data_IF_214761581250
#
_entry.id   IF_214761581250
#
_cell.length_a   1.000
_cell.length_b   1.000
_cell.length_c   1.000
_cell.angle_alpha   90.00
_cell.angle_beta   90.00
_cell.angle_gamma   90.00
#
_symmetry.space_group_name_H-M   'P 1'
#
loop_
_entity.id
_entity.type
_entity.pdbx_description
1 polymer ?
#
# COMPACT_ATOMS: atom_id res chain seq x y z
N UNK A 1 7.48 -6.15 -7.05
CA UNK A 1 8.04 -5.30 -6.38
C UNK A 1 9.56 -4.70 -6.51
N UNK A 2 9.85 -3.74 -6.50
CA UNK A 2 10.81 -3.25 -7.03
C UNK A 2 12.15 -2.76 -5.60
N UNK A 3 13.13 -3.41 -5.49
CA UNK A 3 13.91 -2.76 -4.33
C UNK A 3 14.58 -1.13 -4.49
N UNK A 4 14.06 -0.77 -3.40
CA UNK A 4 13.96 1.21 -3.65
C UNK A 4 15.66 1.63 -3.62
N UNK A 5 16.55 0.83 -2.50
CA UNK A 5 17.82 1.14 -2.11
C UNK A 5 18.22 0.74 -4.13
N UNK A 6 18.24 -0.35 -4.63
CA UNK A 6 18.74 -0.60 -6.18
C UNK A 6 17.92 0.64 -7.01
N UNK A 7 16.81 0.85 -6.94
CA UNK A 7 16.03 1.46 -7.89
C UNK A 7 16.57 2.68 -8.07
N UNK A 8 16.68 3.66 -6.57
CA UNK A 8 17.49 5.16 -6.09
C UNK A 8 18.84 5.30 -6.80
N UNK A 9 19.28 3.85 -7.03
CA UNK A 9 20.77 4.38 -7.33
C UNK A 9 21.01 4.11 -8.72
N UNK A 10 20.53 3.23 -9.33
CA UNK A 10 20.92 2.45 -10.54
C UNK A 10 19.99 2.97 -11.81
N UNK A 11 20.06 3.70 -12.37
CA UNK A 11 19.49 3.81 -14.04
C UNK A 11 19.32 2.71 -14.75
N UNK A 12 20.62 1.80 -15.01
CA UNK A 12 20.88 0.32 -15.96
C UNK A 12 19.59 -0.33 -15.22
N UNK A 13 19.13 -0.70 -13.80
CA UNK A 13 18.25 -0.99 -13.19
C UNK A 13 17.20 -1.08 -13.91
N UNK A 14 16.52 0.64 -13.29
CA UNK A 14 15.46 1.28 -13.12
C UNK A 14 14.77 0.57 -14.46
N UNK A 15 15.72 0.96 -16.07
CA UNK A 15 15.24 0.76 -17.21
C UNK A 15 14.75 -0.91 -17.62
N UNK A 16 15.27 -1.58 -16.94
CA UNK A 16 15.07 -3.29 -16.70
C UNK A 16 14.37 -3.13 -16.22
N UNK A 17 13.86 -2.89 -15.17
CA UNK A 17 12.80 -3.23 -14.07
C UNK A 17 11.64 -2.97 -14.52
N UNK A 18 11.49 -1.82 -14.63
CA UNK A 18 10.27 -0.86 -14.82
C UNK A 18 10.29 -0.12 -16.80
N UNK A 19 10.09 -1.11 -17.78
CA UNK A 19 9.94 -0.58 -19.06
C UNK A 19 8.64 0.52 -19.21
N UNK A 20 8.05 1.82 -19.20
CA UNK A 20 7.52 2.33 -19.22
C UNK A 20 6.41 2.11 -20.87
N UNK A 21 5.30 1.14 -20.75
CA UNK A 21 4.04 1.21 -21.71
C UNK A 21 2.89 2.47 -21.57
N UNK A 22 2.39 2.93 -22.61
CA UNK A 22 0.97 3.86 -22.40
C UNK A 22 -0.04 3.53 -21.94
N UNK A 23 0.24 2.06 -21.98
CA UNK A 23 -1.29 0.92 -21.43
C UNK A 23 -1.12 1.03 -20.72
N UNK A 24 -0.07 1.07 -19.69
CA UNK A 24 0.18 0.10 -18.08
C UNK A 24 -1.19 1.29 -17.32
N UNK A 25 -1.57 2.51 -18.01
CA UNK A 25 -2.04 3.12 -17.25
C UNK A 25 -4.14 2.59 -16.36
N UNK A 26 -4.48 3.34 -15.31
CA UNK A 26 -3.18 3.63 -14.55
C UNK A 26 -2.40 2.15 -13.73
N UNK A 27 -1.10 3.06 -13.64
CA UNK A 27 0.28 2.54 -12.95
C UNK A 27 0.58 3.00 -11.52
N UNK A 28 0.63 1.37 -10.84
CA UNK A 28 0.90 1.45 -9.60
C UNK A 28 2.16 0.92 -9.42
N UNK A 29 3.23 1.24 -8.78
CA UNK A 29 4.76 0.68 -8.30
C UNK A 29 4.74 0.09 -7.15
N UNK A 30 5.40 -0.96 -7.10
CA UNK A 30 5.42 -0.99 -5.69
C UNK A 30 6.99 -1.24 -5.58
N UNK A 31 6.98 -0.99 -4.28
CA UNK A 31 8.45 -0.56 -3.67
C UNK A 31 8.42 -1.58 -2.28
N UNK A 32 10.12 -2.09 -2.33
CA UNK A 32 10.37 -2.48 -1.07
C UNK A 32 11.40 -1.84 -0.02
N UNK A 33 11.12 -1.97 0.84
CA UNK A 33 12.72 -1.27 1.82
C UNK A 33 12.20 -0.69 3.02
N UNK A 34 12.84 -0.20 3.86
CA UNK A 34 12.90 0.13 5.27
C UNK A 34 13.32 1.53 5.88
N UNK A 35 14.24 2.35 4.80
CA UNK A 35 14.57 3.24 4.84
C UNK A 35 13.18 4.77 3.98
N UNK A 36 13.30 5.73 4.61
CA UNK A 36 11.97 6.93 4.48
C UNK A 36 12.94 7.21 3.49
N UNK A 37 13.53 8.00 3.64
CA UNK A 37 14.53 8.78 3.12
C UNK A 37 15.10 7.89 1.42
N UNK A 38 15.59 6.99 1.88
CA UNK A 38 16.07 5.93 0.03
C UNK A 38 14.22 5.83 -0.26
N UNK A 39 14.09 5.41 0.52
CA UNK A 39 12.06 5.11 -1.03
C UNK A 39 11.76 6.30 -1.17
N UNK A 40 12.05 7.47 -0.62
CA UNK A 40 11.35 8.97 -1.46
C UNK A 40 12.33 9.05 -2.44
N UNK A 41 13.64 9.06 -2.40
CA UNK A 41 14.67 8.99 -3.69
C UNK A 41 14.22 8.25 -4.71
N UNK A 42 13.84 6.80 -4.31
CA UNK A 42 13.00 5.81 -5.72
C UNK A 42 11.84 6.48 -6.13
N UNK A 43 10.80 6.79 -5.04
CA UNK A 43 9.27 7.07 -5.38
C UNK A 43 9.67 8.57 -6.38
N UNK A 44 10.69 9.22 -6.35
CA UNK A 44 10.95 10.60 -7.09
C UNK A 44 10.93 10.05 -8.63
N UNK A 45 11.32 9.00 -8.89
CA UNK A 45 11.75 8.93 -10.42
C UNK A 45 10.48 8.35 -11.31
N UNK A 46 9.34 8.08 -10.35
CA UNK A 46 8.02 7.56 -10.96
C UNK A 46 7.06 8.12 -10.73
N UNK A 47 7.35 9.51 -9.68
CA UNK A 47 6.11 10.53 -9.55
C UNK A 47 5.47 11.06 -10.68
N UNK A 48 6.04 11.55 -11.72
CA UNK A 48 5.35 12.39 -13.17
C UNK A 48 4.65 11.11 -14.03
N UNK A 49 4.64 9.75 -13.40
CA UNK A 49 4.37 8.94 -14.38
C UNK A 49 2.97 7.70 -14.08
N UNK A 50 3.49 7.11 -12.54
CA UNK A 50 2.92 6.71 -12.20
C UNK A 50 1.62 7.34 -11.11
N UNK A 51 0.39 6.92 -11.49
CA UNK A 51 -1.03 7.11 -10.66
C UNK A 51 -0.70 6.82 -9.40
N UNK A 52 0.57 6.10 -8.49
CA UNK A 52 0.77 5.61 -7.39
C UNK A 52 1.42 5.37 -6.93
N UNK A 53 2.38 4.96 -5.13
CA UNK A 53 3.36 4.46 -5.12
C UNK A 53 2.78 3.32 -4.18
N UNK A 54 2.97 2.07 -4.18
CA UNK A 54 2.83 1.16 -3.09
C UNK A 54 3.73 0.38 -2.66
N UNK A 55 3.43 0.68 -1.16
CA UNK A 55 4.46 -0.02 -0.31
C UNK A 55 4.31 -1.35 0.69
N UNK A 56 5.60 -2.60 0.04
CA UNK A 56 5.38 -3.54 0.55
C UNK A 56 6.27 -3.82 1.65
N UNK A 57 4.68 -4.26 2.39
CA UNK A 57 4.91 -4.76 3.99
C UNK A 57 4.29 -6.09 4.27
N UNK A 58 4.22 -6.84 3.19
CA UNK A 58 4.04 -8.28 3.14
C UNK A 58 4.52 -9.44 2.86
N UNK A 59 5.81 -8.91 2.35
CA UNK A 59 6.92 -10.27 1.40
C UNK A 59 7.23 -10.58 2.95
N UNK A 60 7.45 -12.16 2.62
CA UNK A 60 7.56 -12.99 3.93
C UNK A 60 9.09 -13.72 3.03
N UNK A 61 9.73 -13.20 2.17
CA UNK A 61 10.20 -13.93 1.28
C UNK A 61 11.90 -13.87 2.44
N UNK A 62 13.07 -14.77 2.95
CA UNK A 62 14.55 -14.44 3.22
C UNK A 62 14.97 -13.65 3.23
N UNK A 63 15.00 -13.12 1.56
CA UNK A 63 15.53 -11.74 1.76
C UNK A 63 14.80 -10.64 2.42
N UNK A 64 13.41 -10.53 2.70
CA UNK A 64 13.04 -9.25 3.27
C UNK A 64 13.22 -9.45 4.28
N UNK A 65 13.78 -10.68 5.23
CA UNK A 65 14.40 -10.86 6.42
C UNK A 65 15.48 -10.39 6.83
N UNK A 66 16.22 -10.84 5.48
CA UNK A 66 17.78 -10.08 5.50
C UNK A 66 18.07 -8.41 5.43
N UNK A 67 17.21 -8.15 5.19
CA UNK A 67 17.40 -6.42 4.55
C UNK A 67 16.00 -6.07 5.67
N UNK A 68 15.55 -6.62 6.22
CA UNK A 68 14.10 -5.78 7.10
C UNK A 68 13.31 -5.00 6.59
N UNK A 69 12.33 -5.42 5.68
CA UNK A 69 11.42 -5.30 5.13
C UNK A 69 10.08 -6.21 5.17
N UNK A 70 9.01 -5.83 4.33
CA UNK A 70 7.83 -6.60 4.05
C UNK A 70 7.49 -6.94 4.77
N UNK A 71 6.95 -8.50 5.83
CA UNK A 71 6.31 -8.85 6.55
C UNK A 71 7.51 -8.83 7.48
N UNK A 72 8.45 -8.64 7.58
CA UNK A 72 9.47 -8.62 9.06
C UNK A 72 9.45 -7.37 9.52
N UNK A 73 8.99 -6.16 8.69
CA UNK A 73 8.62 -4.90 9.51
C UNK A 73 6.97 -5.14 10.62
N UNK A 74 6.42 -6.14 10.40
CA UNK A 74 5.10 -6.30 10.91
C UNK A 74 5.05 -6.91 12.48
N UNK A 75 6.03 -7.09 13.05
CA UNK A 75 6.42 -8.55 13.56
C UNK A 75 6.23 -7.90 15.46
N UNK A 76 6.68 -6.32 15.26
CA UNK A 76 6.76 -6.22 16.90
C UNK A 76 6.07 -4.80 16.60
N UNK A 77 5.59 -4.04 17.49
CA UNK A 77 4.91 -2.64 18.13
C UNK A 77 6.08 -1.66 17.31
N UNK A 78 7.47 -1.97 17.46
CA UNK A 78 8.40 -1.04 17.09
C UNK A 78 8.69 -0.96 15.83
N UNK A 79 8.60 -1.72 14.91
CA UNK A 79 8.76 -2.08 13.38
C UNK A 79 7.19 -1.41 12.94
N UNK A 80 6.26 -1.70 13.23
CA UNK A 80 5.07 -0.73 13.06
C UNK A 80 5.09 0.53 12.96
N UNK A 81 6.07 0.83 14.58
CA UNK A 81 6.37 2.73 14.37
C UNK A 81 7.07 3.18 13.31
N UNK A 82 8.16 2.45 12.72
CA UNK A 82 8.75 2.59 11.74
C UNK A 82 7.93 2.74 10.28
N UNK A 83 6.99 1.66 10.05
CA UNK A 83 6.48 2.00 9.05
C UNK A 83 5.28 2.80 8.65
N UNK A 84 4.96 3.46 9.90
CA UNK A 84 4.00 4.64 10.38
C UNK A 84 4.87 6.04 9.79
N UNK A 85 5.91 5.75 10.11
CA UNK A 85 6.75 6.99 10.05
C UNK A 85 7.11 7.39 8.80
N UNK A 86 7.54 5.86 7.82
CA UNK A 86 7.67 6.12 6.68
C UNK A 86 6.50 6.17 5.86
N UNK A 87 4.98 6.11 6.01
CA UNK A 87 4.05 5.78 5.55
C UNK A 87 3.75 7.72 5.31
N UNK A 88 3.86 8.69 6.84
CA UNK A 88 3.77 9.76 7.05
C UNK A 88 4.85 10.58 6.26
N UNK A 89 6.16 10.23 6.29
CA UNK A 89 7.34 11.30 5.56
C UNK A 89 6.83 11.31 4.39
N UNK A 90 6.44 10.10 3.44
CA UNK A 90 6.25 9.75 2.03
C UNK A 90 5.06 10.88 1.45
N UNK A 91 4.23 10.61 1.96
CA UNK A 91 2.91 11.26 1.92
C UNK A 91 2.96 13.02 2.44
N UNK A 92 4.32 13.26 3.35
CA UNK A 92 4.28 14.67 3.19
C UNK A 92 5.50 15.44 2.24
N UNK A 93 6.23 14.40 1.76
CA UNK A 93 6.85 14.45 0.68
C UNK A 93 6.59 14.19 -1.15
N UNK A 94 5.62 13.36 -1.15
CA UNK A 94 5.35 13.36 -3.05
C UNK A 94 3.82 13.60 -3.32
N UNK A 95 3.93 14.09 -4.22
CA UNK A 95 2.34 14.41 -5.02
C UNK A 95 1.42 13.23 -5.14
N UNK A 96 2.22 11.83 -5.43
CA UNK A 96 1.54 10.87 -5.75
C UNK A 96 1.15 10.23 -4.15
N UNK A 97 -0.13 9.96 -4.70
CA UNK A 97 -0.75 8.61 -3.50
C UNK A 97 0.48 7.95 -2.86
N UNK A 98 0.30 7.48 -1.55
CA UNK A 98 1.13 6.18 -0.84
C UNK A 98 -0.37 5.48 -0.62
N UNK A 99 -0.23 4.08 -1.10
CA UNK A 99 -0.71 3.12 -0.42
C UNK A 99 0.01 1.90 0.15
N UNK A 100 -0.78 1.32 0.73
CA UNK A 100 0.65 -0.07 1.57
C UNK A 100 -0.19 -1.49 1.57
N UNK A 101 0.47 -2.48 1.03
CA UNK A 101 0.28 -4.01 1.04
C UNK A 101 0.87 -4.48 1.96
N UNK A 102 -0.55 -5.05 2.79
CA UNK A 102 0.17 -5.85 4.24
C UNK A 102 -0.32 -7.15 4.10
N UNK A 103 -0.15 -8.07 5.11
CA UNK A 103 -0.78 -9.19 5.50
C UNK A 103 -1.20 -9.08 7.47
N UNK A 104 -2.24 -10.00 7.17
CA UNK A 104 -2.50 -10.02 8.60
C UNK A 104 -1.64 -10.09 9.88
N UNK A 105 -1.77 -9.73 10.66
CA UNK A 105 -1.10 -9.82 12.63
C UNK A 105 -1.81 -11.02 13.00
N UNK A 106 -1.36 -10.82 14.14
CA UNK A 106 -1.56 -12.46 14.68
C UNK A 106 -3.15 -12.25 15.18
N UNK A 107 -3.88 -11.51 15.65
CA UNK A 107 -5.34 -11.03 15.71
C UNK A 107 -5.82 -9.87 14.58
N UNK A 108 -7.69 -10.22 14.56
CA UNK A 108 -8.22 -8.78 13.87
C UNK A 108 -8.00 -8.16 14.52
N UNK A 109 -7.99 -7.85 16.34
CA UNK A 109 -7.70 -6.52 16.67
C UNK A 109 -7.03 -6.23 16.30
N UNK A 110 -5.48 -6.38 16.24
CA UNK A 110 -4.51 -6.22 16.08
C UNK A 110 -4.10 -5.85 14.55
N UNK A 111 -4.91 -6.43 13.59
CA UNK A 111 -4.88 -5.95 12.23
C UNK A 111 -5.59 -4.90 12.26
N UNK A 112 -6.85 -4.73 12.20
CA UNK A 112 -7.78 -3.33 12.60
C UNK A 112 -7.39 -2.23 13.28
N UNK A 113 -6.30 -2.19 14.27
CA UNK A 113 -5.99 -0.97 14.87
C UNK A 113 -4.54 -0.32 13.89
N UNK A 114 -3.92 -1.61 13.14
CA UNK A 114 -2.83 -0.98 12.29
C UNK A 114 -3.24 -0.63 11.14
N UNK A 115 -4.58 -1.06 10.53
CA UNK A 115 -5.25 -0.95 9.69
C UNK A 115 -5.42 0.73 9.86
N UNK A 116 -6.52 1.02 10.64
CA UNK A 116 -6.51 2.92 11.24
C UNK A 116 -5.29 3.22 11.33
N UNK A 117 -3.98 2.73 12.03
CA UNK A 117 -3.01 3.65 12.29
C UNK A 117 -2.32 3.93 11.10
N UNK A 118 -2.55 3.03 10.07
CA UNK A 118 -1.99 3.52 8.60
C UNK A 118 -2.70 4.55 7.65
N UNK A 119 -4.16 4.93 8.12
CA UNK A 119 -4.82 5.63 7.65
C UNK A 119 -4.86 6.74 8.20
N UNK A 120 -4.78 7.02 9.55
CA UNK A 120 -4.26 7.88 10.49
C UNK A 120 -2.61 8.25 9.42
N UNK A 121 -2.08 7.28 9.00
CA UNK A 121 -0.42 8.29 8.76
C UNK A 121 -0.78 8.68 7.28
N UNK A 122 -1.87 8.79 6.76
CA UNK A 122 -1.92 9.04 5.37
C UNK A 122 -1.99 8.18 4.28
N UNK A 123 -2.20 7.08 4.32
CA UNK A 123 -2.23 5.81 3.64
C UNK A 123 -3.23 5.99 2.60
N UNK A 124 -3.76 6.19 1.53
CA UNK A 124 -4.63 6.35 0.79
C UNK A 124 -5.22 5.20 0.25
N UNK A 125 -4.95 4.05 0.20
CA UNK A 125 -5.63 2.86 -0.08
C UNK A 125 -4.80 1.54 0.65
N UNK A 126 -5.93 0.60 1.10
CA UNK A 126 -4.93 -0.75 1.75
C UNK A 126 -4.71 -1.91 1.15
N UNK A 127 -4.15 -2.05 0.84
CA UNK A 127 -4.14 -3.59 -0.01
C UNK A 127 -4.01 -4.56 1.14
N UNK A 128 -4.69 -5.57 1.24
CA UNK A 128 -5.11 -6.30 2.53
C UNK A 128 -4.68 -7.88 2.24
N UNK A 129 -3.33 -9.01 2.12
CA UNK A 129 -3.67 -9.92 1.83
C UNK A 129 -3.80 -10.82 3.17
N UNK A 130 -5.13 -11.51 2.88
CA UNK A 130 -5.79 -12.00 3.65
C UNK A 130 -5.50 -13.34 4.00
N UNK A 131 -4.28 -13.64 4.68
CA UNK A 131 -3.37 -14.33 5.45
C UNK A 131 -2.55 -13.57 6.07
N UNK A 132 -1.84 -14.60 7.30
CA UNK A 132 -0.76 -14.14 8.08
C UNK A 132 0.57 -14.43 7.26
N UNK A 133 1.73 -13.79 7.82
CA UNK A 133 3.09 -14.56 7.35
C UNK A 133 3.74 -15.61 8.03
N UNK A 134 3.59 -16.42 7.29
CA UNK A 134 3.69 -17.71 7.64
C UNK A 134 5.12 -17.54 7.48
N UNK A 135 6.67 -18.82 7.92
CA UNK A 135 7.24 -19.26 7.91
C UNK A 135 7.29 -19.78 6.22
N UNK A 136 8.56 -19.72 5.30
CA UNK A 136 9.09 -19.65 3.93
C UNK A 136 8.36 -21.00 3.44
N UNK A 137 8.39 -22.28 4.30
CA UNK A 137 7.77 -23.34 4.00
C UNK A 137 6.21 -23.35 3.99
N UNK A 138 5.36 -22.35 4.56
CA UNK A 138 4.43 -22.34 5.02
C UNK A 138 3.30 -21.18 4.47
N UNK A 139 3.83 -20.56 3.27
CA UNK A 139 3.47 -19.15 2.45
C UNK A 139 1.85 -19.57 2.03
N UNK A 140 1.73 -20.18 2.00
CA UNK A 140 0.51 -20.98 1.08
C UNK A 140 -0.57 -21.67 1.63
N UNK A 141 -0.06 -21.84 2.95
CA UNK A 141 -1.51 -23.87 3.71
C UNK A 141 -2.60 -22.78 4.13
N UNK A 142 -3.72 -23.52 4.09
CA UNK A 142 -5.05 -22.63 4.23
C UNK A 142 -5.95 -22.02 3.45
N UNK A 143 -7.36 -21.59 3.40
CA UNK A 143 -8.14 -20.58 3.22
C UNK A 143 -7.07 -19.32 3.33
N UNK A 144 -7.87 -18.14 3.27
CA UNK A 144 -7.64 -16.81 3.05
C UNK A 144 -8.90 -16.71 4.29
N UNK A 145 -8.42 -15.76 4.77
CA UNK A 145 -9.35 -15.42 6.07
C UNK A 145 -9.70 -13.73 5.92
N UNK A 146 -10.85 -14.40 5.11
CA UNK A 146 -10.98 -12.96 4.49
C UNK A 146 -12.39 -12.17 5.23
N UNK A 147 -12.92 -12.59 6.49
CA UNK A 147 -13.15 -12.07 7.83
C UNK A 147 -12.33 -10.60 8.72
N UNK A 148 -11.17 -10.73 8.25
CA UNK A 148 -10.26 -10.15 8.93
C UNK A 148 -10.81 -8.74 7.57
N UNK A 149 -10.53 -8.97 6.60
CA UNK A 149 -10.77 -8.18 5.23
C UNK A 149 -12.53 -7.60 5.70
N UNK A 150 -12.99 -7.81 5.76
CA UNK A 150 -14.94 -7.43 6.23
C UNK A 150 -14.19 -6.88 7.57
N UNK A 151 -13.73 -7.15 8.66
CA UNK A 151 -13.32 -6.02 10.09
C UNK A 151 -12.76 -5.11 9.58
N UNK A 152 -11.75 -4.88 8.85
CA UNK A 152 -11.22 -3.70 8.12
C UNK A 152 -11.71 -2.59 7.54
N UNK A 153 -12.60 -3.32 6.35
CA UNK A 153 -13.55 -2.66 6.29
C UNK A 153 -14.59 -1.58 6.62
N UNK A 154 -14.89 -1.93 7.35
CA UNK A 154 -15.95 -1.95 8.32
C UNK A 154 -15.34 -0.26 9.23
N UNK A 155 -14.20 -0.66 9.75
CA UNK A 155 -13.56 0.26 10.38
C UNK A 155 -12.31 1.78 10.06
N UNK A 156 -12.66 1.43 8.36
CA UNK A 156 -11.46 2.68 7.99
C UNK A 156 -12.04 3.28 6.63
N UNK A 157 -11.96 4.45 6.41
CA UNK A 157 -12.96 5.36 5.12
C UNK A 157 -12.00 4.91 3.88
N UNK A 158 -10.58 4.57 3.78
CA UNK A 158 -10.18 4.50 2.44
C UNK A 158 -10.19 2.94 1.86
N UNK A 159 -10.35 3.47 0.41
CA UNK A 159 -10.11 2.25 -0.25
C UNK A 159 -9.71 1.02 -0.08
N UNK A 160 -10.44 -0.32 0.60
CA UNK A 160 -9.42 -1.54 1.04
C UNK A 160 -9.78 -2.66 -0.38
N UNK A 161 -8.43 -3.27 -0.68
CA UNK A 161 -8.23 -4.02 -1.91
C UNK A 161 -8.38 -5.36 -1.02
N UNK A 162 -8.98 -6.59 -1.20
CA UNK A 162 -8.95 -7.48 -0.80
C UNK A 162 -7.60 -8.70 -2.11
N UNK A 163 -7.11 -9.27 -1.10
CA UNK A 163 -5.84 -10.18 -1.93
C UNK A 163 -6.11 -11.57 -1.10
N UNK A 164 -6.82 -12.72 -2.16
CA UNK A 164 -6.46 -14.22 -1.24
C UNK A 164 -8.01 -14.61 -2.22
N UNK A 165 -7.37 -16.03 -2.61
CA UNK A 165 -8.29 -17.26 -2.93
C UNK A 165 -8.75 -16.56 -4.06
N UNK A 166 -8.62 -15.84 -4.87
CA UNK A 166 -9.93 -15.30 -6.20
C UNK A 166 -9.10 -16.04 -7.45
N UNK A 167 -9.75 -17.07 -8.07
CA UNK A 167 -8.85 -18.10 -8.87
C UNK A 167 -9.63 -17.94 -10.26
N UNK A 168 -11.33 -17.12 -10.15
CA UNK A 168 -12.31 -17.44 -11.29
C UNK A 168 -12.90 -15.78 -10.90
N UNK A 169 -13.67 -15.34 -11.95
CA UNK A 169 -14.92 -14.32 -11.83
C UNK A 169 -15.78 -14.71 -10.79
N UNK A 170 -16.60 -15.90 -10.50
CA UNK A 170 -16.99 -15.75 -9.44
C UNK A 170 -17.08 -15.66 -8.13
N UNK A 171 -15.24 -16.19 -7.96
CA UNK A 171 -14.59 -15.71 -7.02
C UNK A 171 -14.58 -14.33 -6.34
N UNK A 172 -14.64 -13.46 -7.40
CA UNK A 172 -14.24 -11.50 -7.25
C UNK A 172 -15.65 -11.71 -6.68
N UNK A 173 -17.05 -11.82 -7.31
CA UNK A 173 -18.11 -11.51 -6.96
C UNK A 173 -18.19 -12.15 -5.25
N UNK A 174 -18.45 -13.41 -4.98
CA UNK A 174 -18.18 -13.66 -3.98
C UNK A 174 -17.07 -13.28 -2.72
N UNK A 175 -15.77 -12.96 -3.20
CA UNK A 175 -15.16 -11.76 -2.09
C UNK A 175 -15.70 -10.71 -1.68
N UNK A 176 -16.41 -9.86 -2.84
CA UNK A 176 -16.73 -8.47 -2.64
C UNK A 176 -18.24 -8.53 -1.90
N UNK A 177 -19.32 -9.10 -2.11
CA UNK A 177 -20.11 -10.02 -1.61
C UNK A 177 -19.92 -10.01 -0.24
N UNK A 178 -19.26 -10.69 0.18
CA UNK A 178 -19.00 -10.86 1.60
C UNK A 178 -17.82 -9.98 2.17
N UNK A 179 -16.83 -9.62 1.42
CA UNK A 179 -16.00 -8.67 3.01
C UNK A 179 -16.07 -6.91 2.76
N UNK A 180 -17.29 -6.78 1.44
CA UNK A 180 -17.61 -5.32 1.45
C UNK A 180 -16.16 -4.47 0.87
N UNK A 181 -15.23 -5.18 0.44
CA UNK A 181 -14.09 -4.37 -0.15
C UNK A 181 -14.06 -3.67 -1.47
N UNK A 182 -13.40 -2.70 -1.80
CA UNK A 182 -14.28 -2.03 -2.86
C UNK A 182 -13.19 -2.47 -3.57
N UNK A 183 -12.14 -3.75 -4.11
CA UNK A 183 -11.85 -4.21 -5.25
C UNK A 183 -11.01 -5.55 -4.57
N UNK A 184 -10.91 -6.20 -5.24
CA UNK A 184 -9.92 -7.50 -5.26
C UNK A 184 -8.82 -7.91 -5.96
N UNK A 185 -7.62 -8.07 -5.64
CA UNK A 185 -6.43 -8.34 -6.34
C UNK A 185 -5.88 -9.33 -6.51
N UNK A 186 -5.80 -10.16 -8.01
CA UNK A 186 -5.23 -11.62 -7.99
C UNK A 186 -3.62 -11.33 -8.51
N UNK A 187 -3.46 -12.59 -8.22
CA UNK A 187 -1.77 -12.80 -8.28
C UNK A 187 -1.23 -13.63 -9.10
N UNK A 188 -1.48 -14.88 -8.85
CA UNK A 188 -1.57 -15.96 -9.20
C UNK A 188 -2.20 -16.75 -10.59
N UNK A 189 -3.57 -16.65 -10.33
CA UNK A 189 -4.42 -17.15 -11.27
C UNK A 189 -4.49 -16.00 -12.96
N UNK A 190 -4.56 -15.06 -12.06
CA UNK A 190 -3.94 -14.20 -13.70
C UNK A 190 -2.71 -14.34 -14.38
N UNK A 191 -1.86 -14.99 -13.98
CA UNK A 191 -0.65 -15.57 -14.53
C UNK A 191 -1.45 -16.54 -15.39
N UNK A 192 -1.97 -17.53 -15.37
CA UNK A 192 -2.52 -18.69 -15.76
C UNK A 192 -3.46 -18.23 -16.92
N UNK A 193 -4.41 -17.25 -16.67
CA UNK A 193 -5.47 -16.89 -16.98
C UNK A 193 -5.53 -15.50 -17.19
N UNK A 194 -4.96 -14.29 -18.03
CA UNK A 194 -4.55 -12.77 -18.26
C UNK A 194 -6.22 -12.08 -18.54
N UNK A 195 -7.05 -12.98 -19.09
CA UNK A 195 -8.38 -12.72 -18.87
C UNK A 195 -9.40 -13.35 -18.19
N UNK A 196 -8.79 -13.29 -16.85
CA UNK A 196 -9.82 -13.45 -15.50
C UNK A 196 -10.86 -12.40 -14.90
N UNK A 197 -10.12 -11.44 -15.58
CA UNK A 197 -10.79 -10.06 -15.20
C UNK A 197 -11.84 -9.65 -16.57
N UNK A 198 -11.76 -10.49 -17.67
CA UNK A 198 -12.86 -10.69 -19.28
C UNK A 198 -14.08 -11.04 -18.86
N UNK A 199 -15.16 -10.77 -19.02
CA UNK A 199 -15.47 -9.08 -19.45
C UNK A 199 -15.76 -8.49 -18.67
N UNK A 200 -15.26 -7.53 -18.70
CA UNK A 200 -14.98 -6.48 -17.37
C UNK A 200 -16.45 -5.38 -17.43
N UNK A 201 -17.60 -6.32 -18.29
CA UNK A 201 -18.69 -5.68 -18.87
C UNK A 201 -19.22 -4.93 -17.48
N UNK A 202 -19.37 -5.31 -16.23
CA UNK A 202 -19.86 -5.43 -15.11
C UNK A 202 -19.32 -4.21 -14.28
N UNK A 203 -18.02 -3.67 -14.17
CA UNK A 203 -17.50 -2.46 -13.79
C UNK A 203 -17.30 -1.38 -14.25
N UNK A 204 -18.63 -0.68 -13.68
CA UNK A 204 -18.89 0.76 -14.45
C UNK A 204 -17.63 1.59 -14.49
N UNK A 205 -16.87 1.70 -15.74
CA UNK A 205 -15.58 3.02 -15.57
C UNK A 205 -15.87 3.97 -14.74
N UNK A 206 -16.97 4.88 -14.57
CA UNK A 206 -17.64 6.15 -13.56
C UNK A 206 -17.26 5.66 -12.29
N UNK A 207 -17.52 4.32 -11.91
CA UNK A 207 -17.29 4.12 -10.38
C UNK A 207 -15.75 3.96 -10.38
N UNK A 208 -14.86 3.43 -11.52
CA UNK A 208 -13.39 3.74 -11.29
C UNK A 208 -13.03 4.80 -11.01
N UNK A 209 -13.25 6.03 -11.88
CA UNK A 209 -13.00 7.24 -12.12
C UNK A 209 -13.21 7.75 -10.53
N UNK A 210 -14.34 7.65 -10.14
CA UNK A 210 -14.64 8.51 -8.56
C UNK A 210 -14.00 7.89 -7.58
N UNK A 211 -13.59 6.67 -7.82
CA UNK A 211 -12.77 6.06 -6.56
C UNK A 211 -11.10 7.05 -6.63
N UNK A 212 -10.44 6.68 -8.14
CA UNK A 212 -9.75 7.27 -8.45
C UNK A 212 -9.20 9.01 -7.81
N UNK A 213 -10.69 9.26 -7.88
CA UNK A 213 -10.69 11.21 -7.71
C UNK A 213 -10.52 10.78 -6.27
N UNK A 214 -11.48 10.44 -5.50
CA UNK A 214 -11.57 9.96 -4.10
C UNK A 214 -10.14 9.76 -3.66
N UNK A 215 -9.32 9.12 -4.51
CA UNK A 215 -7.85 8.53 -3.76
C UNK A 215 -6.88 9.87 -3.40
N UNK A 216 -7.38 10.60 -4.70
CA UNK A 216 -6.14 12.06 -4.94
C UNK A 216 -7.14 13.22 -3.60
N UNK A 217 -7.70 13.18 -3.84
CA UNK A 217 -8.54 14.09 -2.89
C UNK A 217 -8.06 13.61 -1.28
N UNK A 218 -8.23 12.46 -0.91
CA UNK A 218 -7.75 11.87 0.25
C UNK A 218 -6.06 12.11 0.37
N UNK A 219 -5.29 11.73 -0.51
CA UNK A 219 -4.00 12.10 -0.37
C UNK A 219 -3.54 13.35 -0.57
N UNK A 220 -3.87 14.30 -0.64
CA UNK A 220 -4.08 16.07 -0.79
C UNK A 220 -4.12 16.39 0.52
N UNK A 221 -5.62 16.32 1.02
CA UNK A 221 -5.68 16.49 2.39
C UNK A 221 -5.32 16.05 3.37
N UNK A 222 -4.69 14.79 3.63
CA UNK A 222 -3.49 14.24 4.57
C UNK A 222 -2.14 14.61 4.37
N UNK A 223 -1.79 15.21 3.34
CA UNK A 223 -0.46 15.56 3.20
C UNK A 223 -0.54 17.06 3.28
N UNK A 224 -1.03 17.68 3.32
CA UNK A 224 -1.04 19.34 3.52
C UNK A 224 -2.14 19.51 5.09
N UNK A 225 -2.58 18.02 6.02
CA UNK A 225 -2.61 17.89 7.14
C UNK A 225 -1.18 17.94 8.03
N UNK A 226 -0.53 17.08 7.71
CA UNK A 226 0.34 16.54 8.04
C UNK A 226 1.53 16.72 8.19
N UNK A 227 1.62 18.28 6.97
CA UNK A 227 2.66 19.41 6.50
C UNK A 227 2.43 20.19 8.01
N UNK A 228 0.77 20.79 8.00
CA UNK A 228 0.53 21.86 9.39
C UNK A 228 1.04 21.07 10.74
N UNK A 229 0.85 19.88 10.89
CA UNK A 229 1.43 19.17 12.18
C UNK A 229 2.32 19.24 12.18
N UNK A 230 3.28 19.36 11.15
CA UNK A 230 4.80 19.18 11.52
C UNK A 230 5.47 20.82 11.81
N UNK A 231 4.98 21.73 11.14
CA UNK A 231 4.73 23.05 11.09
C UNK A 231 4.56 23.57 12.70
N UNK A 232 3.42 22.86 13.07
CA UNK A 232 3.13 23.16 14.70
C UNK A 232 3.95 22.48 15.73
N UNK A 233 4.52 21.54 15.73
CA UNK A 233 5.28 20.38 16.28
C UNK A 233 6.77 21.69 16.29
N UNK A 234 6.96 21.71 14.94
CA UNK A 234 8.31 22.79 15.03
C UNK A 234 8.35 24.17 16.17
N UNK A 235 7.04 24.77 15.93
CA UNK A 235 6.79 25.97 16.38
C UNK A 235 6.83 25.89 17.64
N UNK A 236 6.25 24.79 18.35
CA UNK A 236 6.16 24.38 19.55
C UNK A 236 7.32 23.94 20.23
N UNK A 237 8.29 23.48 19.88
CA UNK A 237 9.47 23.39 20.37
C UNK A 237 10.57 24.14 19.46
N UNK A 238 10.68 25.29 19.44
CA UNK A 238 11.14 26.30 18.88
C UNK A 238 10.71 27.81 18.75
N UNK A 239 10.11 27.77 19.98
CA UNK A 239 9.72 29.01 20.35
C UNK A 239 9.95 30.53 20.02
N UNK A 240 11.48 30.37 20.06
CA UNK A 240 11.93 31.94 19.63
C UNK A 240 12.55 32.30 18.60
N UNK A 241 12.02 30.84 17.16
CA UNK A 241 12.05 31.60 16.15
C UNK A 241 11.04 32.05 15.44
N UNK A 242 10.17 32.51 15.92
CA UNK A 242 8.64 33.28 15.07
C UNK A 242 9.44 34.04 13.90
N UNK A 243 8.69 34.44 12.82
CA UNK A 243 9.52 35.72 11.88
C UNK A 243 8.87 36.82 12.45
N UNK A 244 10.21 37.69 12.63
CA UNK A 244 9.50 39.38 12.94
C UNK A 244 8.72 39.73 11.43
N UNK A 245 7.74 39.87 11.59
CA UNK A 245 7.02 40.33 10.36
C UNK A 245 7.96 42.08 9.93
#
# INVERSE_FOLDING_TARGET
>A
MLYSHVFAESKAYRDEVLPWCEYDTPLVVQFAGNDAQTLLRACRFVQNRAFAVDLNFGCPLREAQRHQYGYYLLHNKQNRQRILHIVRFLVQNLQLPVFCKIRLLPTPSETVEFAKELELAGCSLLTVHARQGLSPQNKRYGPAFLQFVKDIKAHITIPVICNGNVRSWDDIIRNLQYTQADGVMCAESIISNPALFYPATQVDSQTVQDTLTRIREHHRTQSMRLQRLGCELYQTQHPQQQPTL
#
